data_IF_205355753229
#
_entry.id   IF_205355753229
#
_cell.length_a   1.000
_cell.length_b   1.000
_cell.length_c   1.000
_cell.angle_alpha   90.00
_cell.angle_beta   90.00
_cell.angle_gamma   90.00
#
_symmetry.space_group_name_H-M   'P 1'
#
loop_
_entity.id
_entity.type
_entity.pdbx_description
1 polymer ?
#
# COMPACT_ATOMS: atom_id res chain seq x y z
N UNK A 1 11.24 -2.09 3.42
CA UNK A 1 10.57 -0.30 4.28
C UNK A 1 10.78 0.85 3.15
N UNK A 2 11.94 0.82 2.86
CA UNK A 2 12.54 2.27 2.12
C UNK A 2 11.30 2.32 1.00
N UNK A 3 11.20 1.61 -0.35
CA UNK A 3 10.03 1.82 -1.01
C UNK A 3 8.87 2.18 -0.81
N UNK A 4 8.03 1.59 0.73
CA UNK A 4 7.16 1.93 1.15
C UNK A 4 7.38 3.06 1.29
N UNK A 5 7.99 4.42 2.49
CA UNK A 5 8.62 5.10 2.50
C UNK A 5 8.53 6.19 1.25
N UNK A 6 8.89 5.42 0.23
CA UNK A 6 9.54 6.45 -0.71
C UNK A 6 7.79 6.41 -1.65
N UNK A 7 7.09 5.43 -1.62
CA UNK A 7 5.82 5.47 -2.20
C UNK A 7 4.69 6.35 -1.45
N UNK A 8 4.66 6.20 0.09
CA UNK A 8 4.03 6.94 0.94
C UNK A 8 4.45 8.35 0.46
N UNK A 9 5.53 9.04 0.67
CA UNK A 9 5.95 10.26 -0.21
C UNK A 9 5.50 10.86 -1.20
N UNK A 10 5.50 9.69 -2.34
CA UNK A 10 5.45 10.38 -3.72
C UNK A 10 3.11 10.48 -3.62
N UNK A 11 3.08 9.70 -2.77
CA UNK A 11 1.40 9.42 -2.78
C UNK A 11 0.62 10.54 -2.15
N UNK A 12 1.01 10.71 -0.66
CA UNK A 12 1.22 11.91 -0.03
C UNK A 12 1.42 13.51 -0.79
N UNK A 13 2.37 13.87 -1.54
CA UNK A 13 3.15 14.96 -2.17
C UNK A 13 1.54 14.93 -3.23
N UNK A 14 1.28 13.75 -4.29
CA UNK A 14 -0.22 14.20 -5.00
C UNK A 14 -1.01 14.56 -4.44
N UNK A 15 -1.58 14.07 -2.85
CA UNK A 15 -2.60 14.49 -2.33
C UNK A 15 -2.59 15.94 -2.03
N UNK A 16 -1.76 16.44 -0.98
CA UNK A 16 -1.39 17.77 -0.75
C UNK A 16 -0.52 18.14 -0.67
N UNK A 17 0.36 18.68 -1.78
CA UNK A 17 1.80 18.83 -1.85
C UNK A 17 2.24 20.30 -1.13
N UNK A 18 1.31 21.08 -0.68
CA UNK A 18 1.81 22.37 0.35
C UNK A 18 1.46 21.50 1.94
N UNK A 19 1.35 20.41 2.13
CA UNK A 19 0.92 19.94 3.38
C UNK A 19 2.73 19.84 4.24
N UNK A 20 2.31 20.35 5.88
CA UNK A 20 3.83 20.75 6.08
C UNK A 20 4.45 19.41 6.37
N UNK A 21 3.82 18.20 6.57
CA UNK A 21 4.10 17.07 6.79
C UNK A 21 5.15 16.16 5.30
N UNK A 22 4.80 17.24 4.40
CA UNK A 22 5.58 16.30 2.88
C UNK A 22 7.55 16.82 3.19
N UNK A 23 7.76 18.36 3.66
CA UNK A 23 9.38 18.37 3.72
C UNK A 23 9.65 17.09 4.61
N UNK A 24 8.94 16.78 5.56
CA UNK A 24 9.86 15.80 6.45
C UNK A 24 9.56 14.24 6.22
N UNK A 25 8.12 13.73 5.23
CA UNK A 25 8.42 12.69 4.50
C UNK A 25 9.72 12.62 3.83
N UNK A 26 9.57 13.58 2.52
CA UNK A 26 10.88 14.04 1.60
C UNK A 26 12.10 13.21 2.36
N UNK A 27 12.74 13.82 3.07
CA UNK A 27 13.64 14.01 4.09
C UNK A 27 13.77 12.33 4.62
N UNK A 28 12.66 11.59 5.03
CA UNK A 28 12.87 10.26 5.35
C UNK A 28 12.73 9.31 4.86
N UNK A 29 12.13 9.77 3.42
CA UNK A 29 12.72 8.49 2.52
C UNK A 29 13.58 7.99 1.87
N UNK A 30 14.50 9.12 2.67
CA UNK A 30 16.21 9.22 1.59
C UNK A 30 16.86 8.29 3.12
N UNK A 31 16.40 8.88 3.97
CA UNK A 31 17.52 8.70 5.19
C UNK A 31 17.36 7.43 5.57
N UNK A 32 18.58 6.76 6.07
CA UNK A 32 18.51 5.14 6.42
C UNK A 32 18.72 4.92 8.37
N UNK A 33 17.25 4.73 8.63
CA UNK A 33 17.21 4.61 9.93
C UNK A 33 16.23 3.28 10.58
N UNK A 34 16.07 2.66 11.62
CA UNK A 34 15.35 1.17 12.02
C UNK A 34 14.00 1.85 12.05
N UNK A 35 13.57 3.07 13.06
CA UNK A 35 12.36 3.77 13.27
C UNK A 35 11.45 4.42 12.86
N UNK A 36 12.06 5.01 11.30
CA UNK A 36 11.42 5.85 10.28
C UNK A 36 10.17 5.08 9.65
N UNK A 37 9.72 3.59 9.64
CA UNK A 37 8.78 3.34 9.53
C UNK A 37 7.47 3.86 9.72
N UNK A 38 7.26 3.62 11.31
CA UNK A 38 6.08 4.24 12.33
C UNK A 38 6.04 5.51 11.66
N UNK A 39 6.80 6.54 11.60
CA UNK A 39 7.27 7.84 11.82
C UNK A 39 6.31 8.37 10.84
N UNK A 40 6.91 8.00 9.68
CA UNK A 40 6.83 7.86 8.35
C UNK A 40 5.37 7.86 8.15
N UNK A 41 4.31 6.49 8.30
CA UNK A 41 3.71 6.34 8.51
C UNK A 41 2.09 7.22 9.07
N UNK A 42 2.98 7.59 10.13
CA UNK A 42 2.12 8.56 11.07
C UNK A 42 1.71 9.99 10.27
N UNK A 43 3.23 10.56 9.84
CA UNK A 43 3.24 11.59 8.93
C UNK A 43 2.26 11.71 7.86
N UNK A 44 2.44 10.24 6.86
CA UNK A 44 1.29 9.69 5.64
C UNK A 44 -0.03 9.65 6.27
N UNK A 45 -0.89 9.14 7.28
CA UNK A 45 -1.62 9.31 7.58
C UNK A 45 -1.93 10.66 8.10
N UNK A 46 -1.45 11.81 8.79
CA UNK A 46 -2.01 13.42 8.81
C UNK A 46 -2.19 13.69 7.15
N UNK A 47 -1.65 13.81 6.56
CA UNK A 47 -1.76 14.10 5.30
C UNK A 47 -3.05 13.64 4.52
N UNK A 48 -3.37 12.43 5.01
CA UNK A 48 -5.28 11.31 4.48
C UNK A 48 -6.08 12.29 5.21
N UNK A 49 -5.70 12.21 6.72
CA UNK A 49 -6.41 13.00 7.31
C UNK A 49 -7.24 14.58 6.56
N UNK A 50 -5.97 15.12 6.98
CA UNK A 50 -6.24 16.61 6.70
C UNK A 50 -7.03 16.65 5.18
N UNK A 51 -6.32 16.07 4.43
CA UNK A 51 -7.06 15.86 2.93
C UNK A 51 -8.40 15.33 2.68
N UNK A 52 -8.58 14.11 3.13
CA UNK A 52 -9.81 13.24 2.37
C UNK A 52 -10.66 12.71 3.93
N UNK A 53 -10.40 13.40 4.98
CA UNK A 53 -11.31 12.59 6.05
C UNK A 53 -11.55 13.92 7.35
N UNK A 54 -11.13 13.89 8.50
CA UNK A 54 -11.10 15.11 9.06
C UNK A 54 -10.08 14.43 10.33
N UNK A 55 -9.10 15.89 11.13
CA UNK A 55 -8.05 16.03 11.60
C UNK A 55 -7.86 14.76 12.78
N UNK A 56 -9.18 14.08 13.32
CA UNK A 56 -9.03 13.09 14.14
C UNK A 56 -9.22 11.65 13.58
N UNK A 57 -9.02 11.85 12.35
CA UNK A 57 -8.75 10.37 11.84
C UNK A 57 -7.25 9.68 12.21
N UNK A 58 -7.56 8.52 12.76
CA UNK A 58 -6.63 7.46 13.13
C UNK A 58 -6.62 6.12 12.62
N UNK A 59 -5.12 6.34 12.03
CA UNK A 59 -5.26 5.11 11.04
C UNK A 59 -5.30 3.51 11.66
N UNK A 60 -6.13 2.31 12.43
CA UNK A 60 -6.30 1.40 13.64
C UNK A 60 -6.72 0.04 12.74
N UNK A 61 -6.19 -0.96 13.28
CA UNK A 61 -7.12 -2.25 12.87
C UNK A 61 -8.31 -2.72 13.22
N UNK A 62 -8.52 -1.91 14.31
CA UNK A 62 -10.16 -2.17 14.85
C UNK A 62 -11.14 -1.28 14.85
N UNK A 63 -10.37 -0.12 14.11
CA UNK A 63 -11.32 1.36 13.89
C UNK A 63 -12.64 0.65 13.40
N UNK A 64 -13.45 1.56 13.12
CA UNK A 64 -14.62 1.30 12.26
C UNK A 64 -14.35 2.71 11.31
N UNK A 65 -15.53 2.78 10.20
CA UNK A 65 -15.72 4.41 8.94
C UNK A 65 -14.43 3.34 8.36
N UNK A 66 -13.50 4.65 7.85
CA UNK A 66 -12.96 4.72 6.94
C UNK A 66 -11.66 3.56 6.98
N UNK A 67 -11.50 2.73 8.15
CA UNK A 67 -10.41 2.14 8.32
C UNK A 67 -10.48 0.71 8.11
N UNK A 68 -12.25 0.03 8.21
CA UNK A 68 -12.73 -0.77 7.39
C UNK A 68 -12.43 -0.78 5.99
N UNK A 69 -12.50 0.36 4.83
CA UNK A 69 -12.17 -0.30 3.82
C UNK A 69 -10.64 0.01 3.74
N UNK A 70 -9.56 0.20 4.20
CA UNK A 70 -8.05 -0.12 3.91
C UNK A 70 -8.11 -1.05 4.62
N UNK A 71 -8.60 -1.70 5.76
CA UNK A 71 -8.54 -3.28 6.28
C UNK A 71 -8.65 -4.26 4.69
N UNK A 72 -9.70 -3.99 4.07
CA UNK A 72 -10.36 -4.60 3.46
C UNK A 72 -9.20 -4.73 2.18
N UNK A 73 -9.02 -3.66 1.98
CA UNK A 73 -8.48 -3.39 0.30
C UNK A 73 -6.84 -4.18 0.62
N UNK A 74 -6.23 -3.78 2.10
CA UNK A 74 -4.98 -4.84 2.67
C UNK A 74 -5.22 -6.48 1.95
N UNK A 75 -6.89 -6.71 2.69
CA UNK A 75 -6.95 -8.18 2.27
C UNK A 75 -6.92 -8.98 1.26
N UNK A 76 -7.56 -7.85 0.27
CA UNK A 76 -7.31 -7.87 -1.09
C UNK A 76 -5.65 -8.17 -1.72
N UNK A 77 -5.25 -7.35 -1.44
CA UNK A 77 -3.59 -7.20 -2.06
C UNK A 77 -3.03 -8.47 -0.96
N UNK A 78 -2.97 -8.75 0.49
CA UNK A 78 -2.72 -9.48 1.08
C UNK A 78 -2.85 -11.20 -0.04
N UNK A 79 -4.00 -11.35 -0.02
CA UNK A 79 -4.47 -12.47 -1.00
C UNK A 79 -4.04 -12.26 -2.41
N UNK A 80 -3.70 -11.67 -3.37
CA UNK A 80 -2.41 -11.55 -4.45
C UNK A 80 -1.17 -11.92 -4.04
N UNK A 81 -0.95 -11.53 -3.15
CA UNK A 81 0.75 -11.77 -2.27
C UNK A 81 0.99 -13.03 -2.46
N UNK A 82 -0.25 -13.55 -1.55
CA UNK A 82 -0.25 -15.02 -1.08
C UNK A 82 0.25 -16.01 -2.30
N UNK A 83 -0.96 -15.78 -3.22
CA UNK A 83 -1.29 -16.40 -4.33
C UNK A 83 0.08 -16.79 -5.12
N UNK A 84 0.57 -15.78 -5.48
CA UNK A 84 2.07 -15.74 -6.24
C UNK A 84 3.68 -16.27 -4.81
N UNK A 85 3.40 -16.11 -3.36
CA UNK A 85 4.33 -16.91 -3.14
C UNK A 85 3.82 -18.31 -3.41
N UNK A 86 3.15 -18.75 -2.57
CA UNK A 86 2.12 -20.10 -3.27
C UNK A 86 2.88 -20.80 -4.50
N UNK A 87 2.27 -19.75 -5.45
CA UNK A 87 2.67 -20.16 -7.28
C UNK A 87 4.27 -20.63 -7.12
N UNK A 88 4.65 -19.49 -6.46
CA UNK A 88 6.77 -19.38 -6.67
C UNK A 88 7.63 -20.39 -5.66
N UNK A 89 6.72 -21.23 -4.68
CA UNK A 89 7.14 -22.06 -4.30
C UNK A 89 7.82 -21.62 -2.62
N UNK A 90 7.42 -20.46 -2.73
CA UNK A 90 7.85 -19.32 -1.31
C UNK A 90 6.73 -19.73 0.19
N UNK A 91 7.25 -20.21 0.89
CA UNK A 91 6.85 -19.95 2.67
C UNK A 91 6.44 -18.69 2.97
N UNK A 92 5.15 -18.36 3.25
CA UNK A 92 5.18 -16.91 3.28
C UNK A 92 4.89 -16.81 5.04
N UNK A 93 5.16 -17.87 5.88
CA UNK A 93 5.55 -17.89 7.23
C UNK A 93 6.73 -17.55 7.79
N UNK A 94 8.18 -17.44 6.74
CA UNK A 94 9.13 -17.06 6.72
C UNK A 94 9.39 -15.42 6.43
N UNK A 95 9.14 -14.11 7.51
CA UNK A 95 9.35 -12.97 7.29
C UNK A 95 10.52 -12.63 7.23
N UNK A 96 10.95 -11.29 6.73
CA UNK A 96 12.61 -10.70 7.09
C UNK A 96 12.04 -9.48 7.97
N UNK A 97 11.07 -8.85 8.14
CA UNK A 97 10.61 -7.87 8.57
C UNK A 97 9.58 -8.62 10.23
N UNK A 98 8.40 -8.97 9.11
CA UNK A 98 7.44 -9.09 10.40
C UNK A 98 7.90 -10.89 10.95
N UNK A 99 7.03 -10.60 11.95
CA UNK A 99 7.79 -11.94 13.02
C UNK A 99 6.30 -12.94 12.74
N UNK A 100 6.76 -13.88 12.83
CA UNK A 100 5.67 -15.22 12.31
C UNK A 100 4.57 -15.13 14.20
N UNK A 101 5.12 -14.58 15.19
CA UNK A 101 4.07 -14.32 16.55
C UNK A 101 2.86 -13.37 16.13
N UNK A 102 3.16 -12.52 15.28
CA UNK A 102 2.44 -11.33 15.00
C UNK A 102 1.58 -11.30 13.47
N UNK A 103 1.74 -12.41 13.05
CA UNK A 103 1.17 -12.95 11.69
C UNK A 103 1.35 -14.11 10.96
N UNK A 104 0.59 -14.80 10.90
CA UNK A 104 0.65 -15.98 10.56
C UNK A 104 0.89 -16.16 8.55
N UNK A 105 1.46 -15.32 8.01
CA UNK A 105 2.24 -14.61 6.61
C UNK A 105 2.70 -13.90 6.83
N UNK A 106 4.02 -13.92 7.05
CA UNK A 106 4.59 -12.64 7.72
C UNK A 106 5.50 -12.28 6.71
N UNK A 107 5.72 -12.58 5.70
CA UNK A 107 7.06 -12.87 4.11
C UNK A 107 5.73 -12.01 3.10
N UNK A 108 4.32 -12.74 3.63
CA UNK A 108 3.33 -11.38 2.49
C UNK A 108 2.87 -10.29 3.15
N UNK A 109 3.00 -10.43 4.28
CA UNK A 109 2.64 -8.59 4.72
C UNK A 109 4.57 -7.96 4.49
N UNK A 110 5.52 -8.57 4.43
CA UNK A 110 7.10 -7.57 4.16
C UNK A 110 6.69 -7.66 2.32
N UNK A 111 6.38 -8.41 1.82
CA UNK A 111 5.92 -8.12 0.27
C UNK A 111 5.33 -7.05 -0.56
N UNK A 112 3.56 -7.22 0.64
CA UNK A 112 2.97 -6.48 0.14
C UNK A 112 3.10 -4.60 0.52
N UNK A 113 3.93 -4.41 1.84
CA UNK A 113 4.09 -2.97 1.86
C UNK A 113 4.24 -1.87 1.01
N UNK A 114 5.18 -2.21 -0.58
CA UNK A 114 5.15 -0.99 -1.45
C UNK A 114 3.85 -0.79 -2.07
N UNK A 115 3.29 -2.02 -2.07
CA UNK A 115 2.00 -1.58 -2.78
C UNK A 115 0.66 -1.00 -2.17
N UNK A 116 0.81 -1.17 -0.71
CA UNK A 116 0.11 -0.36 -0.05
C UNK A 116 -0.56 0.96 -0.57
N UNK A 117 0.49 1.92 -0.64
CA UNK A 117 -0.06 3.05 -0.87
C UNK A 117 -0.91 3.52 -2.30
N UNK A 118 -0.57 2.40 -3.43
CA UNK A 118 -1.59 2.25 -4.84
C UNK A 118 -2.77 1.54 -4.20
N UNK A 119 -3.17 0.90 -2.99
CA UNK A 119 -4.86 0.63 -2.33
C UNK A 119 -4.59 1.53 -1.41
N UNK A 120 -4.23 2.94 -0.54
CA UNK A 120 -4.45 3.92 -0.19
C UNK A 120 -5.04 4.83 -1.10
N UNK A 121 -4.44 5.23 -2.06
CA UNK A 121 -4.96 6.20 -3.10
C UNK A 121 -6.22 6.16 -3.68
N UNK A 122 -6.75 4.19 -3.79
CA UNK A 122 -8.03 4.16 -4.53
C UNK A 122 -8.89 3.93 -3.54
N UNK A 123 -8.63 3.51 -1.97
CA UNK A 123 -9.79 3.94 -0.94
C UNK A 123 -10.06 5.46 -0.86
N UNK A 124 -9.19 6.27 -1.15
CA UNK A 124 -8.80 7.79 -0.85
C UNK A 124 -9.93 8.28 -1.75
N UNK A 125 -9.41 7.79 -3.07
CA UNK A 125 -10.60 8.21 -4.37
C UNK A 125 -11.82 7.83 -3.80
N UNK A 126 -11.84 6.87 -3.63
CA UNK A 126 -13.76 5.92 -3.31
C UNK A 126 -14.30 7.17 -2.21
N UNK A 127 -14.07 7.37 -1.23
CA UNK A 127 -13.87 8.04 -0.37
C UNK A 127 -14.40 9.65 -0.46
N UNK A 128 -13.82 9.98 -1.18
CA UNK A 128 -14.16 11.34 -1.98
C UNK A 128 -15.20 11.17 -2.89
N UNK A 129 -15.22 10.46 -3.68
CA UNK A 129 -16.35 10.34 -4.41
C UNK A 129 -17.77 10.12 -3.89
N UNK A 130 -17.56 9.56 -2.91
CA UNK A 130 -18.41 8.81 -1.93
C UNK A 130 -19.39 10.46 -1.46
N UNK A 131 -18.37 10.96 -1.01
CA UNK A 131 -18.40 12.33 -0.11
C UNK A 131 -19.16 13.49 -1.11
N UNK A 132 -18.44 13.45 -1.84
CA UNK A 132 -19.25 14.26 -3.68
C UNK A 132 -20.35 13.91 -3.71
N UNK A 133 -20.58 12.65 -3.62
CA UNK A 133 -22.43 12.49 -4.02
C UNK A 133 -23.00 12.30 -2.83
N UNK A 134 -22.68 13.27 -1.41
CA UNK A 134 -23.50 13.56 -0.68
C UNK A 134 -23.78 12.88 0.72
N UNK A 135 -22.92 11.44 0.26
CA UNK A 135 -23.24 10.53 1.35
C UNK A 135 -22.00 11.16 2.84
N UNK A 136 -22.77 10.72 3.75
CA UNK A 136 -22.30 10.60 4.88
C UNK A 136 -20.71 10.07 5.02
N UNK A 137 -20.05 10.39 6.47
CA UNK A 137 -19.04 9.78 6.55
C UNK A 137 -18.97 8.29 6.75
N UNK A 138 -20.51 7.78 7.43
CA UNK A 138 -20.66 6.68 7.63
C UNK A 138 -20.71 5.28 6.37
N UNK A 139 -21.57 6.26 5.40
CA UNK A 139 -22.12 5.30 4.48
C UNK A 139 -20.87 5.24 3.61
N UNK A 140 -20.25 6.27 3.44
CA UNK A 140 -18.74 6.41 2.66
C UNK A 140 -18.07 5.07 3.29
N UNK A 141 -18.12 5.11 4.64
CA UNK A 141 -17.51 3.78 5.23
C UNK A 141 -17.71 2.41 4.82
N UNK A 142 -18.69 2.06 4.39
CA UNK A 142 -19.21 0.80 4.25
C UNK A 142 -18.87 -0.26 3.26
N UNK A 143 -18.51 -1.24 3.63
CA UNK A 143 -18.00 -2.51 2.14
C UNK A 143 -19.06 -2.40 1.43
N UNK A 144 -19.54 -1.50 0.88
CA UNK A 144 -20.60 -2.28 -0.20
C UNK A 144 -20.10 -3.21 -1.54
N UNK A 145 -20.96 -4.21 -2.05
CA UNK A 145 -20.84 -4.64 -3.35
C UNK A 145 -19.80 -3.71 -3.98
N UNK A 146 -20.02 -2.34 -4.91
CA UNK A 146 -19.44 -1.28 -5.38
C UNK A 146 -18.18 -1.41 -5.04
N UNK A 147 -17.93 -0.76 -3.72
CA UNK A 147 -16.46 -0.43 -3.35
C UNK A 147 -15.61 -2.19 -3.09
N UNK A 148 -15.90 -3.04 -3.24
CA UNK A 148 -15.48 -4.04 -3.73
C UNK A 148 -15.02 -4.38 -4.88
N UNK A 149 -15.53 -4.01 -5.96
CA UNK A 149 -15.29 -4.31 -6.70
C UNK A 149 -14.25 -3.22 -7.37
N UNK A 150 -14.48 -1.69 -6.73
CA UNK A 150 -13.60 -1.07 -7.25
C UNK A 150 -12.31 -1.14 -6.40
N UNK A 151 -12.49 -1.44 -5.54
CA UNK A 151 -10.99 -1.84 -4.81
C UNK A 151 -10.01 -3.42 -5.62
N UNK A 152 -10.78 -4.50 -5.64
CA UNK A 152 -10.15 -5.40 -6.28
C UNK A 152 -9.98 -4.98 -8.63
N UNK A 153 -10.45 -3.88 -8.49
CA UNK A 153 -10.06 -3.46 -9.83
C UNK A 153 -8.61 -2.71 -9.58
N UNK A 154 -7.91 -2.03 -9.04
CA UNK A 154 -6.95 -1.93 -8.41
C UNK A 154 -5.70 -3.06 -8.96
N UNK A 155 -6.07 -3.89 -8.81
CA UNK A 155 -5.28 -4.96 -9.32
C UNK A 155 -4.81 -4.98 -10.52
N UNK A 156 -5.92 -4.63 -11.35
CA UNK A 156 -5.95 -4.14 -12.90
C UNK A 156 -4.83 -2.76 -13.14
N UNK A 157 -5.42 -1.86 -12.42
CA UNK A 157 -4.73 -0.55 -12.52
C UNK A 157 -3.13 -0.60 -13.43
N UNK A 158 -2.77 0.49 -14.58
CA UNK A 158 -1.93 0.30 -15.28
C UNK A 158 -0.61 0.93 -14.26
N UNK A 159 0.47 0.04 -14.49
CA UNK A 159 1.42 1.24 -13.37
C UNK A 159 3.09 0.60 -14.21
N UNK A 160 3.63 1.35 -13.59
CA UNK A 160 5.09 0.91 -14.41
C UNK A 160 6.16 0.13 -13.42
N UNK A 161 6.84 -0.78 -13.93
CA UNK A 161 7.38 -1.13 -12.72
C UNK A 161 8.53 -2.01 -14.00
N UNK A 162 10.14 -1.65 -13.71
CA UNK A 162 10.90 -2.11 -14.46
C UNK A 162 11.48 -1.64 -15.96
N UNK A 163 11.18 -0.15 -15.90
CA UNK A 163 10.37 0.47 -16.99
C UNK A 163 9.51 -0.09 -18.12
N UNK A 164 8.63 -1.02 -17.61
CA UNK A 164 7.00 -1.68 -18.14
C UNK A 164 6.47 -1.34 -17.30
N UNK A 165 5.02 -1.44 -18.61
CA UNK A 165 3.50 -0.50 -18.25
C UNK A 165 3.61 -2.27 -18.21
N UNK A 166 2.86 -2.37 -16.83
CA UNK A 166 1.52 -3.31 -16.54
C UNK A 166 0.89 -3.42 -15.74
N UNK A 167 -0.14 -4.92 -15.61
CA UNK A 167 -1.09 -4.63 -14.45
C UNK A 167 -0.54 -4.57 -13.26
N UNK A 168 -1.00 -3.62 -12.11
CA UNK A 168 -0.54 -4.04 -10.50
C UNK A 168 0.20 -5.51 -10.08
N UNK A 169 -1.30 -6.22 -10.52
CA UNK A 169 -0.78 -7.65 -10.08
C UNK A 169 0.09 -8.51 -10.86
N UNK A 170 0.60 -7.91 -12.05
CA UNK A 170 1.67 -8.47 -12.63
C UNK A 170 2.79 -7.79 -12.08
N UNK A 171 3.04 -6.30 -11.94
CA UNK A 171 4.02 -6.23 -10.57
C UNK A 171 4.22 -6.44 -9.72
N UNK A 172 3.29 -7.41 -9.10
CA UNK A 172 3.36 -7.87 -7.77
C UNK A 172 3.80 -9.17 -7.90
N UNK A 173 3.82 -10.27 -8.78
CA UNK A 173 4.58 -11.12 -9.44
C UNK A 173 5.69 -10.98 -9.79
N UNK A 174 5.90 -9.80 -10.26
CA UNK A 174 7.53 -9.60 -10.78
C UNK A 174 8.12 -8.99 -8.95
N UNK A 175 7.83 -8.95 -8.76
CA UNK A 175 8.14 -8.25 -7.41
C UNK A 175 8.69 -9.88 -6.63
N UNK A 176 7.49 -10.44 -6.12
CA UNK A 176 7.68 -12.20 -5.78
C UNK A 176 8.40 -13.01 -6.51
N UNK A 177 8.76 -12.88 -7.79
CA UNK A 177 9.80 -13.37 -8.74
C UNK A 177 11.26 -12.90 -8.33
N UNK A 178 11.45 -11.57 -7.94
CA UNK A 178 12.95 -11.16 -7.66
C UNK A 178 13.72 -11.39 -6.27
N UNK A 179 12.17 -11.16 -5.78
CA UNK A 179 12.66 -12.07 -4.19
C UNK A 179 13.11 -13.31 -4.21
N UNK A 180 12.51 -14.25 -4.89
CA UNK A 180 12.58 -15.49 -5.14
C UNK A 180 14.09 -15.75 -5.81
N UNK A 181 14.21 -14.88 -6.67
CA UNK A 181 16.09 -14.94 -7.07
C UNK A 181 16.42 -14.52 -6.45
N UNK A 182 16.59 -13.58 -5.73
CA UNK A 182 17.73 -12.90 -4.45
C UNK A 182 17.45 -14.32 -2.79
N UNK A 183 16.65 -15.02 -2.95
CA UNK A 183 16.99 -16.20 -2.15
C UNK A 183 17.82 -16.99 -2.17
N UNK A 184 16.90 -17.68 -3.65
CA UNK A 184 18.10 -18.70 -4.18
C UNK A 184 19.71 -18.06 -4.46
N UNK A 185 19.85 -16.64 -4.67
CA UNK A 185 21.13 -16.50 -4.59
C UNK A 185 21.78 -16.05 -3.82
N UNK A 186 21.32 -16.34 -1.95
CA UNK A 186 22.26 -16.11 -0.93
C UNK A 186 22.01 -14.77 -0.99
N UNK A 187 21.89 -13.57 -1.80
CA UNK A 187 21.94 -12.34 -1.77
C UNK A 187 21.02 -11.01 -1.66
N UNK A 188 20.77 -10.04 -1.82
CA UNK A 188 19.69 -8.76 -1.89
C UNK A 188 20.00 -8.23 -3.29
N UNK A 189 20.89 -8.42 -3.94
CA UNK A 189 21.28 -7.88 -5.49
C UNK A 189 19.84 -7.96 -5.69
N UNK A 190 19.28 -9.39 -6.61
CA UNK A 190 18.21 -9.57 -7.55
C UNK A 190 16.93 -8.93 -7.33
N UNK A 191 16.85 -8.10 -5.39
CA UNK A 191 15.50 -8.19 -5.32
C UNK A 191 14.84 -6.98 -5.77
N UNK A 192 13.92 -6.71 -6.29
CA UNK A 192 13.93 -5.57 -6.76
C UNK A 192 12.47 -4.98 -6.93
N UNK A 193 11.99 -4.28 -5.52
CA UNK A 193 11.16 -3.75 -5.09
C UNK A 193 9.80 -3.03 -6.10
N UNK A 194 8.97 -2.55 -5.95
CA UNK A 194 7.85 -2.09 -6.72
C UNK A 194 8.05 0.17 -6.12
N UNK A 195 8.42 0.74 -6.90
CA UNK A 195 8.65 1.94 -6.79
C UNK A 195 7.09 2.62 -7.48
N UNK A 196 6.38 3.63 -6.65
CA UNK A 196 5.47 4.56 -7.44
C UNK A 196 5.78 5.60 -7.79
N UNK A 197 5.34 5.36 -9.47
CA UNK A 197 6.27 6.93 -9.94
C UNK A 197 4.73 7.69 -10.36
N UNK A 198 3.73 6.66 -11.51
CA UNK A 198 2.52 7.45 -11.75
C UNK A 198 1.60 6.51 -11.92
N UNK A 199 0.13 6.07 -11.24
CA UNK A 199 -0.84 4.89 -11.27
C UNK A 199 -2.19 5.83 -12.55
N UNK A 200 -2.16 5.16 -13.14
CA UNK A 200 -3.30 5.51 -14.29
C UNK A 200 -4.39 4.66 -14.32
N UNK A 201 -5.02 5.25 -13.45
CA UNK A 201 -6.23 4.62 -13.22
C UNK A 201 -7.47 4.52 -14.12
N UNK A 202 -8.15 3.19 -14.74
CA UNK A 202 -8.71 2.81 -15.15
C UNK A 202 -10.52 3.62 -15.51
N UNK A 203 -10.23 4.28 -16.09
CA UNK A 203 -11.49 5.11 -15.68
C UNK A 203 -12.69 4.77 -15.80
#
# INVERSE_FOLDING_TARGET
LDAKCGNQTALAQVWNPHHPAIAELKRMAVTEKTAREAECARLFWSVFADTWANSDFRRGRHEEGFNNLFNYAYAVLLSCVLQYLFALGLDPCFGIFHQSREHAAPLAYDLMEPFRPAFDANVARWIHLCLQEGKTEERAGEITREFRRHITATLQASVMHQNKQMPLKAAVEAVCRSFRKAVLAGQSGPYEPWHMTTIKWAG
#
